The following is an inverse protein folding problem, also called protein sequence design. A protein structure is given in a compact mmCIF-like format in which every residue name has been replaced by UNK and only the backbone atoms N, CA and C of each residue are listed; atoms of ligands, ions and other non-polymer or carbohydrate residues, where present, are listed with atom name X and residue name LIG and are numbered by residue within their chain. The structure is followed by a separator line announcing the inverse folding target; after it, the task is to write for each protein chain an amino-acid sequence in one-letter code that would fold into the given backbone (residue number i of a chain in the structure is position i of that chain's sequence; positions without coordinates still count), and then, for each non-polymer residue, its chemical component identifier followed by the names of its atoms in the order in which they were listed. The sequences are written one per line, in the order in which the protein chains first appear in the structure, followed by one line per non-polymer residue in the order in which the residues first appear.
data_IF_918293938926
#
_entry.id   IF_918293938926
#
_cell.length_a   1.000
_cell.length_b   1.000
_cell.length_c   1.000
_cell.angle_alpha   90.00
_cell.angle_beta   90.00
_cell.angle_gamma   90.00
#
_symmetry.space_group_name_H-M   'P 1'
#
loop_
_entity.id
_entity.type
_entity.pdbx_description
1 polymer ?
#
# COMPACT_ATOMS: atom_id res chain seq x y z
N UNK A 1 -21.16 -15.15 2.01
CA UNK A 1 -21.03 -15.06 0.85
C UNK A 1 -19.49 -15.30 1.23
N UNK A 2 -18.38 -16.23 0.90
CA UNK A 2 -17.38 -16.57 0.33
C UNK A 2 -16.70 -15.67 -0.85
N UNK A 3 -15.51 -14.63 -0.06
CA UNK A 3 -15.16 -13.81 -1.45
C UNK A 3 -14.04 -14.54 -2.03
N UNK A 4 -14.63 -15.40 -3.43
CA UNK A 4 -13.73 -16.22 -3.67
C UNK A 4 -11.91 -15.54 -4.51
N UNK A 5 -12.45 -14.43 -4.91
CA UNK A 5 -10.84 -13.37 -5.49
C UNK A 5 -9.99 -13.38 -3.97
N UNK A 6 -10.38 -13.48 -2.80
CA UNK A 6 -9.45 -13.61 -1.61
C UNK A 6 -8.78 -14.33 -1.67
N UNK A 7 -8.66 -16.05 -1.87
CA UNK A 7 -8.58 -16.81 -2.12
C UNK A 7 -7.12 -17.20 -2.43
N UNK A 8 -6.68 -16.20 -3.53
CA UNK A 8 -5.93 -16.28 -3.81
C UNK A 8 -4.51 -14.74 -4.05
N UNK A 9 -3.38 -14.72 -3.59
CA UNK A 9 -2.54 -13.87 -3.51
C UNK A 9 -2.79 -12.84 -4.48
N UNK A 10 -2.61 -13.16 -6.38
CA UNK A 10 -2.75 -12.45 -7.30
C UNK A 10 -3.96 -11.73 -7.24
N UNK A 11 -5.02 -12.95 -7.28
CA UNK A 11 -6.37 -12.38 -7.45
C UNK A 11 -6.98 -11.26 -6.14
N UNK A 12 -6.50 -11.31 -4.82
CA UNK A 12 -6.69 -10.69 -4.22
C UNK A 12 -5.65 -8.99 -4.45
N UNK A 13 -4.80 -9.01 -4.83
CA UNK A 13 -4.12 -7.50 -5.28
C UNK A 13 -4.87 -7.24 -6.55
N UNK A 14 -5.37 -7.75 -6.96
CA UNK A 14 -6.24 -7.27 -8.43
C UNK A 14 -7.34 -6.47 -7.98
N UNK A 15 -8.07 -7.62 -7.16
CA UNK A 15 -9.45 -7.39 -6.57
C UNK A 15 -9.28 -5.72 -5.89
N UNK A 16 -8.45 -6.02 -4.46
CA UNK A 16 -7.91 -4.79 -3.54
C UNK A 16 -8.00 -3.46 -4.22
N UNK A 17 -7.02 -3.65 -5.06
CA UNK A 17 -6.13 -2.32 -6.06
C UNK A 17 -7.24 -2.11 -7.16
N UNK A 18 -7.80 -2.65 -7.79
CA UNK A 18 -8.78 -2.61 -8.72
C UNK A 18 -10.03 -1.51 -7.97
N UNK A 19 -10.56 -2.38 -6.66
CA UNK A 19 -11.57 -1.47 -6.60
C UNK A 19 -10.95 -0.09 -6.37
N UNK A 20 -10.06 0.08 -5.73
CA UNK A 20 -9.39 1.67 -5.41
C UNK A 20 -9.08 2.58 -6.72
N UNK A 21 -8.66 1.83 -7.67
CA UNK A 21 -8.06 2.22 -8.87
C UNK A 21 -9.54 2.50 -9.64
N UNK A 22 -10.63 2.33 -9.85
CA UNK A 22 -11.71 2.77 -10.19
C UNK A 22 -12.79 3.78 -9.90
N UNK A 23 -12.22 3.82 -8.53
CA UNK A 23 -12.76 5.02 -7.30
C UNK A 23 -12.01 6.11 -7.75
N UNK A 24 -10.67 6.19 -8.00
CA UNK A 24 -9.76 7.04 -8.03
C UNK A 24 -10.02 7.92 -9.64
N UNK A 25 -10.63 6.76 -10.69
CA UNK A 25 -10.80 6.60 -11.99
C UNK A 25 -11.64 7.58 -12.29
N UNK A 26 -13.20 7.35 -11.49
CA UNK A 26 -14.59 8.05 -11.53
C UNK A 26 -14.82 8.96 -10.49
N UNK A 27 -13.86 9.79 -9.97
CA UNK A 27 -13.35 10.45 -9.22
C UNK A 27 -12.75 11.56 -9.30
N UNK A 28 -11.69 11.47 -9.99
CA UNK A 28 -10.31 12.14 -10.54
C UNK A 28 -10.03 12.37 -12.09
N UNK A 29 -10.89 11.10 -12.71
CA UNK A 29 -10.65 10.71 -14.05
C UNK A 29 -8.44 10.37 -14.13
N UNK A 30 -8.29 9.74 -13.60
CA UNK A 30 -7.27 9.77 -13.32
C UNK A 30 -6.82 7.42 -13.63
N UNK A 31 -6.24 7.29 -14.86
CA UNK A 31 -6.45 5.78 -14.63
C UNK A 31 -5.06 5.35 -13.98
N UNK A 32 -5.10 3.95 -13.34
CA UNK A 32 -3.81 3.09 -12.79
C UNK A 32 -3.99 2.08 -12.70
N UNK A 33 -2.95 2.02 -13.23
CA UNK A 33 -2.52 0.33 -13.36
C UNK A 33 -1.98 -0.55 -12.26
N UNK A 34 -2.36 -1.88 -12.29
CA UNK A 34 -1.68 -2.48 -11.27
C UNK A 34 -0.77 -3.56 -12.35
N UNK A 35 0.53 -2.94 -12.04
CA UNK A 35 1.78 -3.89 -12.43
C UNK A 35 2.60 -4.68 -11.54
N UNK A 36 3.19 -5.74 -12.28
CA UNK A 36 4.15 -6.75 -11.29
C UNK A 36 2.56 -7.48 -10.33
N UNK A 37 3.23 -7.80 -9.21
CA UNK A 37 2.70 -8.50 -7.85
C UNK A 37 1.72 -7.52 -7.47
N UNK A 38 1.88 -6.10 -6.87
CA UNK A 38 1.37 -5.46 -6.00
C UNK A 38 1.79 -3.68 -5.73
N UNK A 39 2.02 -3.54 -7.07
CA UNK A 39 2.46 -2.28 -7.49
C UNK A 39 1.45 -1.18 -8.15
N UNK A 40 0.78 -0.09 -7.90
CA UNK A 40 0.02 0.70 -8.31
C UNK A 40 0.72 1.93 -8.95
N UNK A 41 0.11 1.92 -9.95
CA UNK A 41 1.39 2.63 -11.04
C UNK A 41 0.10 3.74 -11.72
N UNK A 42 0.57 5.29 -12.08
CA UNK A 42 0.28 6.47 -12.83
C UNK A 42 1.44 6.80 -13.88
N UNK A 43 1.01 6.81 -15.11
CA UNK A 43 1.85 7.21 -16.23
C UNK A 43 3.12 6.74 -15.82
N UNK A 44 3.16 5.13 -15.78
CA UNK A 44 4.48 4.41 -16.15
C UNK A 44 5.62 4.71 -14.66
N UNK A 45 5.28 5.26 -13.58
CA UNK A 45 5.62 5.55 -12.22
C UNK A 45 4.92 4.84 -11.20
N UNK A 46 5.42 4.14 -10.72
CA UNK A 46 5.15 3.82 -9.48
C UNK A 46 4.71 4.91 -8.37
N UNK A 47 3.51 4.87 -7.55
CA UNK A 47 2.95 5.82 -6.94
C UNK A 47 2.51 4.76 -5.30
N UNK A 48 2.58 3.38 -5.46
CA UNK A 48 2.36 3.03 -4.27
C UNK A 48 2.57 1.65 -4.33
N UNK A 49 3.69 0.65 -3.01
CA UNK A 49 3.75 -0.23 -3.36
C UNK A 49 2.71 -1.48 -1.99
N UNK A 50 2.17 -2.61 -2.07
CA UNK A 50 1.41 -2.99 -0.98
C UNK A 50 2.01 -4.56 -1.13
N UNK A 51 1.49 -5.17 0.34
CA UNK A 51 2.06 -6.12 0.98
C UNK A 51 0.89 -6.97 1.67
N UNK A 52 1.04 -8.22 1.75
CA UNK A 52 -0.25 -8.99 2.22
C UNK A 52 0.65 -10.42 3.35
N UNK A 53 -0.03 -10.35 4.71
CA UNK A 53 0.06 -11.26 5.07
C UNK A 53 -1.74 -12.22 5.26
N UNK A 54 -1.15 -13.53 4.69
CA UNK A 54 -2.17 -14.65 5.21
C UNK A 54 -2.07 -15.49 6.10
N UNK A 55 -3.06 -16.06 6.79
CA UNK A 55 -3.23 -17.61 7.12
C UNK A 55 -4.62 -17.93 7.08
N UNK A 56 -5.31 -19.13 7.67
CA UNK A 56 -6.13 -19.80 7.12
C UNK A 56 -7.52 -19.19 7.86
N UNK A 57 -7.46 -17.89 8.73
CA UNK A 57 -8.40 -17.21 8.96
C UNK A 57 -8.80 -15.33 8.64
N UNK A 58 -7.65 -14.90 8.35
CA UNK A 58 -7.12 -13.89 8.44
C UNK A 58 -6.40 -13.42 7.10
N UNK A 59 -6.57 -12.42 6.78
CA UNK A 59 -5.87 -11.56 5.21
C UNK A 59 -5.63 -10.23 5.79
N UNK A 60 -4.43 -10.21 6.26
CA UNK A 60 -4.12 -8.13 6.02
C UNK A 60 -3.21 -7.63 4.87
N UNK A 61 -4.00 -6.76 4.38
CA UNK A 61 -3.95 -5.77 3.64
C UNK A 61 -3.39 -4.54 3.52
N UNK A 62 -2.23 -3.76 3.71
CA UNK A 62 -2.20 -2.81 3.98
C UNK A 62 -0.74 -2.40 2.57
N UNK A 63 -0.67 -1.13 2.35
CA UNK A 63 0.19 -0.31 1.31
C UNK A 63 0.18 0.87 1.16
N UNK A 64 1.19 1.60 0.70
CA UNK A 64 1.06 3.18 0.39
C UNK A 64 0.60 3.84 -0.87
N UNK A 65 0.59 5.12 -1.10
CA UNK A 65 0.11 6.42 -2.00
C UNK A 65 1.02 6.99 -1.43
N UNK A 66 2.04 7.21 -2.63
CA UNK A 66 2.95 8.27 -2.98
C UNK A 66 1.78 9.85 -3.22
N UNK A 67 1.71 10.77 -2.37
CA UNK A 67 1.23 12.08 -2.53
C UNK A 67 1.75 13.03 -2.55
N UNK A 68 3.17 12.79 -1.87
CA UNK A 68 3.97 14.15 -1.79
C UNK A 68 5.59 13.30 -1.77
N UNK A 69 6.74 13.66 -2.20
CA UNK A 69 7.80 12.50 -2.18
C UNK A 69 9.01 13.85 -2.31
N UNK A 70 9.94 13.62 -1.19
CA UNK A 70 11.35 14.04 -1.60
C UNK A 70 12.27 12.83 -1.97
N UNK A 71 12.87 13.21 -3.32
CA UNK A 71 13.30 12.54 -3.57
C UNK A 71 14.74 12.15 -3.53
N UNK A 72 15.40 13.74 -2.94
CA UNK A 72 16.86 13.73 -2.77
C UNK A 72 16.89 12.12 -1.63
N UNK A 73 16.13 12.69 -0.26
CA UNK A 73 16.22 11.90 0.67
C UNK A 73 16.13 10.36 0.39
N UNK A 74 14.74 9.89 -0.39
CA UNK A 74 14.33 8.69 -0.86
C UNK A 74 15.85 8.41 -1.85
N UNK A 75 16.60 8.92 -2.22
CA UNK A 75 17.85 8.01 -3.43
C UNK A 75 18.50 8.47 -2.18
N UNK A 76 19.06 9.46 -1.28
CA UNK A 76 20.07 8.87 -0.30
C UNK A 76 20.05 7.96 0.91
N UNK A 77 18.74 7.89 0.86
CA UNK A 77 18.30 6.35 2.27
C UNK A 77 18.02 4.86 1.62
N UNK A 78 17.72 4.72 0.74
CA UNK A 78 17.27 3.53 -0.18
C UNK A 78 18.25 2.80 -1.82
N UNK A 79 18.72 1.90 -1.15
CA UNK A 79 19.46 1.22 -2.05
C UNK A 79 18.48 1.12 -3.60
N UNK A 80 19.32 0.74 -4.59
CA UNK A 80 18.44 -0.41 -5.64
C UNK A 80 18.21 -1.15 -4.98
N UNK A 81 16.87 -1.75 -5.23
CA UNK A 81 17.17 -3.09 -4.84
C UNK A 81 17.40 -4.25 -5.77
N UNK A 82 17.87 -5.32 -5.79
CA UNK A 82 18.59 -5.80 -6.82
C UNK A 82 17.23 -6.69 -7.82
N UNK A 83 16.56 -7.61 -6.87
CA UNK A 83 14.93 -7.99 -7.33
C UNK A 83 14.01 -6.89 -7.40
N UNK A 84 13.84 -6.61 -8.76
CA UNK A 84 13.28 -4.87 -9.11
C UNK A 84 12.24 -6.00 -10.16
N UNK A 85 10.85 -5.17 -9.97
CA UNK A 85 9.79 -5.39 -11.33
C UNK A 85 10.31 -5.15 -12.46
N UNK A 86 9.96 -5.89 -13.64
CA UNK A 86 10.82 -5.76 -15.08
C UNK A 86 10.59 -4.44 -15.40
N UNK A 87 9.38 -4.05 -15.50
CA UNK A 87 8.76 -2.69 -15.86
C UNK A 87 10.13 -1.47 -15.30
N UNK A 88 10.64 -1.53 -14.39
CA UNK A 88 11.81 -0.64 -13.88
C UNK A 88 12.44 -0.26 -14.82
N UNK A 89 12.67 -1.34 -15.16
CA UNK A 89 14.27 -0.84 -16.56
C UNK A 89 15.08 -0.50 -15.86
N UNK A 90 15.53 -0.97 -14.62
CA UNK A 90 17.08 -0.02 -13.88
C UNK A 90 16.55 1.55 -13.49
N UNK A 91 15.59 1.67 -14.11
CA UNK A 91 15.91 3.28 -13.37
C UNK A 91 15.58 3.93 -12.13
N UNK A 92 16.40 4.70 -11.76
CA UNK A 92 16.89 5.46 -10.52
C UNK A 92 15.07 5.54 -9.87
N UNK A 93 15.13 5.85 -8.50
CA UNK A 93 14.00 6.12 -8.07
C UNK A 93 13.14 6.96 -8.01
N UNK A 94 14.23 8.77 -8.44
CA UNK A 94 13.34 9.72 -9.09
C UNK A 94 12.92 9.51 -10.58
N UNK A 95 13.34 8.53 -11.06
CA UNK A 95 12.81 8.54 -12.52
C UNK A 95 11.78 7.02 -12.47
N UNK A 96 11.65 6.28 -11.46
CA UNK A 96 10.82 5.32 -11.30
C UNK A 96 9.26 5.31 -10.57
N UNK A 97 9.66 6.33 -9.21
CA UNK A 97 8.61 6.61 -8.39
C UNK A 97 7.77 7.79 -8.94
N UNK A 98 6.38 8.15 -8.25
CA UNK A 98 5.89 9.21 -9.02
C UNK A 98 4.71 9.59 -7.38
N UNK A 99 4.59 10.81 -7.93
CA UNK A 99 3.19 10.81 -7.12
C UNK A 99 1.92 10.53 -7.60
N UNK A 100 1.27 10.37 -6.84
CA UNK A 100 -0.69 10.50 -7.39
C UNK A 100 -1.50 12.06 -7.60
N UNK A 101 -1.46 13.39 -8.25
CA UNK A 101 -1.75 14.10 -9.05
C UNK A 101 -3.11 14.28 -8.11
N UNK A 102 -3.47 14.08 -6.96
CA UNK A 102 -4.62 14.44 -6.23
C UNK A 102 -4.65 15.06 -4.87
N UNK A 103 -5.00 15.52 -3.89
CA UNK A 103 -4.82 15.68 -2.89
C UNK A 103 -4.82 14.84 -1.28
N UNK A 104 -4.45 15.28 -0.73
CA UNK A 104 -4.34 14.31 0.33
C UNK A 104 -5.47 13.83 0.42
N UNK A 105 -6.31 14.40 0.97
CA UNK A 105 -7.81 14.48 1.61
C UNK A 105 -8.61 13.96 0.43
N UNK A 106 -8.49 14.13 -0.39
CA UNK A 106 -9.30 13.15 -2.00
C UNK A 106 -8.49 11.56 -1.68
N UNK A 107 -7.35 11.65 -1.85
CA UNK A 107 -6.96 10.77 -1.66
C UNK A 107 -7.55 9.42 -0.77
N UNK A 108 -7.56 9.71 0.54
CA UNK A 108 -7.94 9.63 2.13
C UNK A 108 -10.07 8.86 1.59
N UNK A 109 -10.55 10.26 1.18
CA UNK A 109 -11.69 9.62 0.94
C UNK A 109 -11.58 8.96 -0.26
N UNK A 110 -11.50 8.40 -1.01
CA UNK A 110 -11.39 7.92 -2.62
C UNK A 110 -10.94 6.20 -2.13
N UNK A 111 -10.10 6.45 -0.96
CA UNK A 111 -9.38 4.72 -0.36
C UNK A 111 -11.01 4.13 0.69
N UNK A 112 -11.46 5.34 1.62
CA UNK A 112 -12.62 4.75 2.97
C UNK A 112 -13.96 4.65 0.96
N UNK A 113 -14.09 4.87 0.01
CA UNK A 113 -15.06 4.59 -0.89
C UNK A 113 -14.82 3.63 -1.59
N UNK A 114 -13.80 3.44 -1.86
CA UNK A 114 -13.32 1.94 -2.26
C UNK A 114 -13.97 0.84 -1.58
N UNK A 115 -13.95 1.09 -0.49
CA UNK A 115 -14.15 -0.09 0.43
C UNK A 115 -15.70 0.04 1.36
N UNK A 116 -16.26 0.69 1.48
CA UNK A 116 -17.27 1.30 2.27
C UNK A 116 -18.24 2.53 1.88
N UNK A 117 -18.86 2.50 1.62
CA UNK A 117 -20.25 3.59 1.29
C UNK A 117 -20.34 4.73 2.68
N UNK A 118 -20.79 3.32 3.75
CA UNK A 118 -21.24 4.08 5.24
C UNK A 118 -19.57 3.58 6.25
N UNK A 119 -18.40 4.24 6.50
CA UNK A 119 -17.75 3.67 7.39
C UNK A 119 -18.17 4.20 8.66
N UNK A 120 -17.87 2.50 9.04
CA UNK A 120 -18.19 2.61 10.48
C UNK A 120 -16.89 2.30 11.23
N UNK A 121 -16.14 4.32 11.99
CA UNK A 121 -15.09 4.08 12.17
C UNK A 121 -15.25 3.97 13.90
N UNK A 122 -15.06 2.70 14.41
CA UNK A 122 -14.26 2.21 15.80
C UNK A 122 -13.01 3.06 16.30
N UNK A 123 -13.36 3.04 17.63
CA UNK A 123 -12.23 3.76 18.65
C UNK A 123 -11.22 2.40 18.70
N UNK A 124 -10.20 2.84 19.38
CA UNK A 124 -9.35 1.37 19.33
C UNK A 124 -9.55 1.47 20.92
N UNK A 125 -9.60 -0.38 21.16
CA UNK A 125 -10.03 -0.87 22.37
C UNK A 125 -9.06 -0.86 23.32
N UNK A 126 -9.36 -0.95 24.96
CA UNK A 126 -8.58 -0.87 25.60
C UNK A 126 -7.51 -2.33 25.65
N UNK A 127 -8.07 -3.21 25.11
CA UNK A 127 -7.36 -4.55 24.66
C UNK A 127 -6.53 -4.57 23.80
N UNK A 128 -6.94 -3.71 22.75
CA UNK A 128 -6.01 -3.42 21.50
C UNK A 128 -4.57 -2.34 21.52
N UNK A 129 -5.06 -1.27 22.43
CA UNK A 129 -3.91 -0.78 23.09
C UNK A 129 -3.12 -1.12 23.85
N UNK A 130 -3.35 -2.31 25.01
CA UNK A 130 -2.63 -2.97 25.61
C UNK A 130 -1.79 -3.82 24.43
N UNK A 131 -2.80 -4.59 23.49
CA UNK A 131 -1.91 -5.08 22.43
C UNK A 131 -1.01 -4.35 21.84
N UNK A 132 -1.15 -3.55 21.57
CA UNK A 132 -0.09 -2.96 20.74
C UNK A 132 0.94 -1.93 21.20
N UNK A 133 0.80 -1.76 22.33
CA UNK A 133 1.98 -1.56 23.54
C UNK A 133 2.81 -2.38 23.98
N UNK A 134 2.31 -3.33 24.14
CA UNK A 134 2.87 -5.12 24.28
C UNK A 134 3.82 -5.22 22.90
N UNK A 135 3.25 -5.17 21.55
CA UNK A 135 4.16 -5.15 20.36
C UNK A 135 5.23 -4.59 20.45
N UNK A 136 5.01 -2.82 20.41
CA UNK A 136 5.93 -2.04 20.66
C UNK A 136 7.16 -1.79 21.67
N UNK A 137 6.58 -2.74 22.82
CA UNK A 137 8.02 -2.72 23.43
C UNK A 137 9.01 -4.38 23.74
N UNK A 138 8.14 -5.10 23.03
CA UNK A 138 8.72 -6.63 22.81
C UNK A 138 9.28 -6.71 21.60
N UNK A 139 8.78 -5.82 20.38
CA UNK A 139 9.69 -5.64 19.24
C UNK A 139 9.93 -4.84 18.48
N UNK A 140 8.61 -4.10 17.75
CA UNK A 140 8.75 -2.53 17.12
C UNK A 140 9.75 -1.88 17.69
N UNK A 141 10.00 -1.84 18.74
CA UNK A 141 11.29 -0.25 19.55
C UNK A 141 12.81 -1.32 19.86
N UNK A 142 12.71 -2.56 19.89
CA UNK A 142 13.94 -2.98 19.77
C UNK A 142 14.79 -3.46 18.41
N UNK A 143 16.11 -3.15 18.59
CA UNK A 143 17.10 -3.17 17.55
C UNK A 143 17.32 -4.50 16.98
N UNK A 144 17.37 -5.71 17.93
CA UNK A 144 17.31 -7.18 17.60
C UNK A 144 16.24 -7.44 16.89
N UNK A 145 14.91 -6.64 16.92
CA UNK A 145 13.84 -6.84 15.58
C UNK A 145 14.23 -6.11 14.58
N UNK A 146 14.37 -4.72 14.64
CA UNK A 146 14.53 -3.84 13.20
C UNK A 146 15.86 -4.38 12.71
N UNK A 147 16.97 -4.38 13.13
CA UNK A 147 17.80 -5.21 12.40
C UNK A 147 18.46 -6.66 11.99
N UNK A 148 17.11 -7.27 12.31
CA UNK A 148 17.11 -8.88 12.21
C UNK A 148 17.36 -8.92 10.58
N UNK A 149 17.96 -9.31 9.66
CA UNK A 149 18.19 -10.08 8.43
C UNK A 149 17.57 -11.09 7.74
#
# INVERSE_FOLDING_TARGET
STNTELKNIRDSYRYILGKLANVIYQEHNISLEIRGISDLVYMDKKIGGNAQRRNSRVLLHHGTILYDVNYELMETTLKIPIDQPVYRMNRQHRDFVGIIPVAREQIIKSIIKAFTDNPNFSNITDDEVVGIQKLANEKYSKDEWNFRR
#
